data_IF_360463123593
#
_entry.id   IF_360463123593
#
_cell.length_a   1.000
_cell.length_b   1.000
_cell.length_c   1.000
_cell.angle_alpha   90.00
_cell.angle_beta   90.00
_cell.angle_gamma   90.00
#
_symmetry.space_group_name_H-M   'P 1'
#
loop_
_entity.id
_entity.type
_entity.pdbx_description
1 polymer ?
2 non-polymer ?
3 non-polymer ?
4 non-polymer ?
5 water ?
#
# COMPACT_ATOMS: atom_id res chain seq x y z
N UNK A 4 -6.48 -24.20 -1.31
CA UNK A 4 -7.53 -23.55 -2.09
C UNK A 4 -7.36 -22.03 -2.07
N UNK A 5 -7.65 -21.41 -0.93
CA UNK A 5 -7.45 -19.99 -0.72
C UNK A 5 -5.98 -19.62 -0.53
N UNK A 6 -5.07 -20.59 -0.63
CA UNK A 6 -3.68 -20.38 -0.26
C UNK A 6 -2.87 -19.80 -1.41
N UNK A 7 -1.92 -18.95 -1.06
CA UNK A 7 -0.96 -18.39 -2.02
C UNK A 7 0.43 -18.49 -1.41
N UNK A 8 1.41 -18.84 -2.24
CA UNK A 8 2.78 -18.95 -1.78
C UNK A 8 3.37 -17.56 -1.54
N UNK A 9 4.09 -17.42 -0.44
CA UNK A 9 4.73 -16.16 -0.08
C UNK A 9 6.13 -16.11 -0.67
N UNK A 10 6.48 -14.96 -1.25
CA UNK A 10 7.83 -14.73 -1.77
C UNK A 10 8.83 -14.67 -0.62
N UNK A 11 9.66 -15.70 -0.48
CA UNK A 11 10.76 -15.64 0.47
C UNK A 11 11.96 -16.34 -0.12
N UNK A 12 13.14 -16.02 0.44
CA UNK A 12 14.39 -16.66 0.05
C UNK A 12 15.36 -16.55 1.23
N UNK A 13 14.93 -17.07 2.38
CA UNK A 13 15.71 -16.93 3.60
C UNK A 13 17.01 -17.71 3.57
N UNK A 14 17.15 -18.69 2.67
CA UNK A 14 18.39 -19.45 2.58
C UNK A 14 19.40 -18.84 1.62
N UNK A 15 19.06 -17.73 0.97
CA UNK A 15 19.97 -17.13 0.00
C UNK A 15 21.03 -16.28 0.72
N UNK A 16 22.31 -16.45 0.41
CA UNK A 16 23.33 -15.61 1.08
C UNK A 16 23.10 -14.12 0.88
N UNK A 17 22.43 -13.71 -0.19
CA UNK A 17 22.23 -12.28 -0.41
C UNK A 17 21.26 -11.69 0.61
N UNK A 18 20.28 -12.47 1.07
CA UNK A 18 19.40 -11.99 2.14
C UNK A 18 20.08 -12.07 3.49
N UNK A 19 20.82 -13.16 3.74
CA UNK A 19 21.54 -13.31 5.01
C UNK A 19 22.53 -12.17 5.20
N UNK A 20 23.29 -11.86 4.16
CA UNK A 20 24.31 -10.83 4.29
C UNK A 20 23.73 -9.43 4.38
N UNK A 21 22.50 -9.23 3.90
CA UNK A 21 21.85 -7.93 4.09
C UNK A 21 21.64 -7.65 5.57
N UNK A 22 21.08 -8.62 6.29
CA UNK A 22 20.84 -8.43 7.71
C UNK A 22 22.11 -8.59 8.54
N UNK A 23 23.09 -9.34 8.04
CA UNK A 23 24.39 -9.37 8.71
C UNK A 23 25.06 -8.00 8.64
N UNK A 24 24.95 -7.34 7.50
CA UNK A 24 25.48 -5.99 7.36
C UNK A 24 24.86 -5.06 8.40
N UNK A 25 23.54 -5.13 8.57
CA UNK A 25 22.87 -4.27 9.54
C UNK A 25 23.15 -4.71 10.97
N UNK A 26 23.25 -6.02 11.21
CA UNK A 26 23.59 -6.48 12.55
C UNK A 26 24.94 -5.91 12.98
N UNK A 27 25.96 -6.01 12.13
CA UNK A 27 27.26 -5.44 12.45
C UNK A 27 27.15 -3.94 12.71
N UNK A 28 26.28 -3.26 11.95
CA UNK A 28 26.05 -1.84 12.19
C UNK A 28 25.49 -1.62 13.59
N UNK A 29 24.52 -2.44 14.00
CA UNK A 29 24.02 -2.35 15.36
C UNK A 29 25.06 -2.79 16.38
N UNK A 30 25.92 -3.75 16.00
CA UNK A 30 26.94 -4.29 16.90
C UNK A 30 28.09 -3.30 16.98
N UNK A 31 27.84 -2.21 17.71
CA UNK A 31 28.80 -1.11 17.79
C UNK A 31 30.18 -1.61 18.21
N UNK A 32 30.24 -2.25 19.38
CA UNK A 32 31.51 -2.73 19.91
C UNK A 32 31.98 -4.02 19.26
N UNK A 33 31.29 -4.51 18.23
CA UNK A 33 31.77 -5.65 17.48
C UNK A 33 32.01 -6.90 18.30
N UNK A 34 31.21 -7.13 19.34
CA UNK A 34 31.33 -8.34 20.14
C UNK A 34 30.29 -9.40 19.76
N UNK A 35 29.58 -9.21 18.66
CA UNK A 35 28.63 -10.20 18.18
C UNK A 35 27.33 -10.25 18.92
N UNK A 36 27.06 -9.30 19.81
CA UNK A 36 25.84 -9.29 20.60
C UNK A 36 25.22 -7.91 20.59
N UNK A 37 23.89 -7.87 20.60
CA UNK A 37 23.13 -6.63 20.68
C UNK A 37 21.96 -6.86 21.62
N UNK A 38 21.36 -5.75 22.05
CA UNK A 38 20.20 -5.81 22.93
C UNK A 38 19.14 -4.84 22.43
N UNK A 39 17.89 -5.17 22.75
CA UNK A 39 16.80 -4.24 22.45
C UNK A 39 17.03 -2.90 23.14
N UNK A 40 17.67 -2.92 24.31
CA UNK A 40 17.99 -1.67 25.00
C UNK A 40 18.84 -0.76 24.12
N UNK A 41 19.90 -1.31 23.52
CA UNK A 41 20.77 -0.51 22.68
C UNK A 41 20.05 -0.05 21.42
N UNK A 42 19.23 -0.93 20.83
CA UNK A 42 18.51 -0.55 19.61
C UNK A 42 17.60 0.64 19.88
N UNK A 43 16.82 0.58 20.96
CA UNK A 43 15.86 1.65 21.21
C UNK A 43 16.56 2.93 21.64
N UNK A 44 17.72 2.83 22.30
CA UNK A 44 18.47 4.03 22.65
C UNK A 44 19.12 4.65 21.40
N UNK A 45 19.76 3.81 20.59
CA UNK A 45 20.46 4.29 19.40
C UNK A 45 19.50 4.51 18.25
N UNK A 46 18.80 3.46 17.82
CA UNK A 46 17.94 3.53 16.65
C UNK A 46 16.65 4.32 16.88
N UNK A 47 16.38 4.79 18.10
CA UNK A 47 15.17 5.56 18.32
C UNK A 47 15.44 6.85 19.10
N UNK A 48 15.72 6.73 20.39
CA UNK A 48 15.74 7.90 21.27
C UNK A 48 16.79 8.91 20.83
N UNK A 49 17.93 8.43 20.33
CA UNK A 49 19.01 9.34 19.93
C UNK A 49 18.78 9.91 18.53
N UNK A 50 18.13 9.15 17.64
CA UNK A 50 17.75 9.70 16.34
C UNK A 50 16.75 10.83 16.52
N UNK A 51 15.74 10.61 17.36
CA UNK A 51 14.69 11.62 17.55
C UNK A 51 15.24 12.88 18.19
N UNK A 52 16.25 12.76 19.05
CA UNK A 52 16.85 13.95 19.63
C UNK A 52 17.55 14.79 18.57
N UNK A 53 18.31 14.15 17.68
CA UNK A 53 19.00 14.92 16.65
C UNK A 53 18.01 15.48 15.64
N UNK A 54 16.95 14.74 15.34
CA UNK A 54 15.92 15.25 14.44
C UNK A 54 15.04 16.30 15.10
N UNK A 55 15.15 16.49 16.41
CA UNK A 55 14.30 17.41 17.15
C UNK A 55 12.82 17.02 17.08
N UNK A 56 12.53 15.73 16.99
CA UNK A 56 11.15 15.28 16.99
C UNK A 56 10.45 15.71 18.27
N UNK A 57 9.14 15.91 18.19
CA UNK A 57 8.38 16.24 19.38
C UNK A 57 8.44 15.09 20.37
N UNK A 58 8.19 15.37 21.65
CA UNK A 58 8.11 14.27 22.62
C UNK A 58 7.15 13.16 22.22
N UNK A 59 5.97 13.50 21.71
CA UNK A 59 5.02 12.44 21.31
C UNK A 59 5.54 11.67 20.12
N UNK A 60 6.17 12.35 19.16
CA UNK A 60 6.78 11.63 18.04
C UNK A 60 7.90 10.73 18.53
N UNK A 61 8.73 11.23 19.45
CA UNK A 61 9.78 10.38 20.03
C UNK A 61 9.17 9.15 20.70
N UNK A 62 8.09 9.33 21.45
CA UNK A 62 7.42 8.18 22.08
C UNK A 62 6.87 7.23 21.03
N UNK A 63 6.14 7.76 20.04
CA UNK A 63 5.55 6.91 19.03
C UNK A 63 6.62 6.15 18.26
N UNK A 64 7.72 6.82 17.94
CA UNK A 64 8.81 6.15 17.25
C UNK A 64 9.39 5.03 18.10
N UNK A 65 9.58 5.28 19.39
CA UNK A 65 10.10 4.23 20.27
C UNK A 65 9.17 3.03 20.29
N UNK A 66 7.86 3.27 20.40
CA UNK A 66 6.90 2.17 20.44
C UNK A 66 7.01 1.32 19.19
N UNK A 67 7.28 1.93 18.04
CA UNK A 67 7.29 1.18 16.80
C UNK A 67 8.61 0.43 16.59
N UNK A 68 9.73 1.04 16.96
CA UNK A 68 10.99 0.30 16.91
C UNK A 68 10.98 -0.81 17.94
N UNK A 69 10.44 -0.52 19.13
CA UNK A 69 10.32 -1.53 20.18
C UNK A 69 9.50 -2.73 19.67
N UNK A 70 8.34 -2.46 19.06
CA UNK A 70 7.49 -3.55 18.62
C UNK A 70 8.10 -4.28 17.44
N UNK A 71 8.79 -3.56 16.55
CA UNK A 71 9.35 -4.19 15.36
C UNK A 71 10.36 -5.26 15.75
N UNK A 72 11.33 -4.90 16.58
CA UNK A 72 12.38 -5.85 16.94
C UNK A 72 11.94 -6.85 18.01
N UNK A 73 10.81 -6.62 18.68
CA UNK A 73 10.19 -7.70 19.44
C UNK A 73 9.59 -8.74 18.52
N UNK A 74 9.11 -8.33 17.35
CA UNK A 74 8.73 -9.29 16.33
C UNK A 74 9.88 -10.13 15.84
N UNK A 75 11.11 -9.72 16.13
CA UNK A 75 12.30 -10.53 15.87
C UNK A 75 12.72 -11.37 17.07
N UNK A 76 11.95 -11.35 18.15
CA UNK A 76 12.28 -12.14 19.33
C UNK A 76 13.17 -11.46 20.34
N UNK A 77 13.45 -10.17 20.18
CA UNK A 77 14.32 -9.46 21.10
C UNK A 77 13.48 -8.87 22.23
N UNK A 78 14.01 -8.97 23.45
CA UNK A 78 13.37 -8.40 24.63
C UNK A 78 14.41 -7.66 25.45
N UNK A 79 13.95 -6.66 26.19
CA UNK A 79 14.86 -5.89 27.03
C UNK A 79 15.62 -6.81 27.98
N UNK A 80 16.89 -6.48 28.21
CA UNK A 80 17.73 -7.23 29.11
C UNK A 80 18.30 -8.52 28.57
N UNK A 81 17.99 -8.87 27.32
CA UNK A 81 18.44 -10.10 26.69
C UNK A 81 19.46 -9.76 25.61
N UNK A 82 20.64 -10.35 25.71
CA UNK A 82 21.63 -10.21 24.64
C UNK A 82 21.27 -11.14 23.49
N UNK A 83 21.54 -10.69 22.26
CA UNK A 83 21.13 -11.38 21.06
C UNK A 83 22.31 -11.48 20.11
N UNK A 84 22.59 -12.68 19.64
CA UNK A 84 23.61 -12.90 18.63
C UNK A 84 22.95 -13.07 17.27
N UNK A 85 23.78 -13.02 16.22
CA UNK A 85 23.22 -12.95 14.87
C UNK A 85 22.36 -14.14 14.51
N UNK A 86 22.75 -15.40 14.79
CA UNK A 86 21.89 -16.52 14.41
C UNK A 86 20.46 -16.37 14.90
N UNK A 87 20.28 -16.00 16.17
CA UNK A 87 18.95 -15.73 16.68
C UNK A 87 18.34 -14.52 15.98
N UNK A 88 19.13 -13.46 15.77
CA UNK A 88 18.64 -12.28 15.08
C UNK A 88 18.05 -12.64 13.72
N UNK A 89 18.74 -13.49 12.96
CA UNK A 89 18.26 -13.81 11.62
C UNK A 89 17.06 -14.73 11.66
N UNK A 90 17.03 -15.67 12.60
CA UNK A 90 15.87 -16.53 12.77
C UNK A 90 14.63 -15.70 13.13
N UNK A 91 14.82 -14.67 13.94
CA UNK A 91 13.70 -13.78 14.23
C UNK A 91 13.23 -13.03 13.01
N UNK A 92 14.16 -12.66 12.13
CA UNK A 92 13.77 -11.96 10.90
C UNK A 92 12.95 -12.87 10.00
N UNK A 93 13.27 -14.16 9.98
CA UNK A 93 12.46 -15.11 9.23
C UNK A 93 11.03 -15.12 9.76
N UNK A 94 10.88 -15.25 11.08
CA UNK A 94 9.54 -15.23 11.68
C UNK A 94 8.86 -13.90 11.44
N UNK A 95 9.58 -12.80 11.68
CA UNK A 95 9.00 -11.48 11.44
C UNK A 95 8.51 -11.35 10.01
N UNK A 96 9.37 -11.66 9.05
CA UNK A 96 9.02 -11.49 7.63
C UNK A 96 7.80 -12.33 7.27
N UNK A 97 7.81 -13.61 7.65
CA UNK A 97 6.68 -14.46 7.33
C UNK A 97 5.40 -13.91 7.94
N UNK A 98 5.45 -13.49 9.20
CA UNK A 98 4.29 -12.90 9.84
C UNK A 98 3.85 -11.63 9.11
N UNK A 99 4.81 -10.77 8.78
CA UNK A 99 4.48 -9.49 8.16
C UNK A 99 3.86 -9.70 6.79
N UNK A 100 4.38 -10.66 6.01
CA UNK A 100 3.82 -10.87 4.68
C UNK A 100 2.40 -11.39 4.74
N UNK A 101 2.06 -12.18 5.76
CA UNK A 101 0.69 -12.64 5.92
C UNK A 101 -0.22 -11.47 6.29
N UNK A 102 0.18 -10.66 7.27
CA UNK A 102 -0.59 -9.48 7.63
C UNK A 102 -0.83 -8.60 6.41
N UNK A 103 0.21 -8.37 5.61
CA UNK A 103 0.09 -7.52 4.43
C UNK A 103 -0.90 -8.10 3.44
N UNK A 104 -0.79 -9.40 3.19
CA UNK A 104 -1.73 -10.04 2.26
C UNK A 104 -3.16 -9.95 2.76
N UNK A 105 -3.36 -9.89 4.07
CA UNK A 105 -4.68 -9.79 4.68
C UNK A 105 -5.07 -8.36 5.00
N UNK A 106 -4.27 -7.37 4.60
CA UNK A 106 -4.55 -5.98 4.88
C UNK A 106 -4.66 -5.71 6.37
N UNK A 107 -3.86 -6.38 7.13
CA UNK A 107 -3.70 -6.07 8.53
C UNK A 107 -2.48 -5.18 8.72
N UNK A 108 -2.46 -4.32 9.73
CA UNK A 108 -1.32 -3.39 9.89
C UNK A 108 -0.04 -4.15 10.19
N UNK A 109 1.05 -3.69 9.58
CA UNK A 109 2.35 -4.34 9.69
C UNK A 109 3.31 -3.46 10.50
N UNK A 110 4.25 -4.13 11.17
CA UNK A 110 5.22 -3.41 11.99
C UNK A 110 6.10 -2.52 11.11
N UNK A 111 6.46 -2.99 9.92
CA UNK A 111 7.32 -2.19 9.05
C UNK A 111 6.58 -0.90 8.64
N UNK A 112 5.28 -1.00 8.36
CA UNK A 112 4.53 0.18 7.95
C UNK A 112 4.39 1.17 9.08
N UNK A 113 4.09 0.69 10.29
CA UNK A 113 3.96 1.60 11.43
C UNK A 113 5.28 2.29 11.73
N UNK A 114 6.38 1.54 11.69
CA UNK A 114 7.70 2.14 11.79
C UNK A 114 7.84 3.27 10.78
N UNK A 115 7.51 2.98 9.52
CA UNK A 115 7.56 4.01 8.50
C UNK A 115 6.68 5.21 8.82
N UNK A 116 5.48 4.96 9.36
CA UNK A 116 4.60 6.06 9.74
C UNK A 116 5.27 6.97 10.76
N UNK A 117 5.92 6.37 11.77
CA UNK A 117 6.53 7.18 12.82
C UNK A 117 7.66 8.05 12.25
N UNK A 118 8.43 7.50 11.30
CA UNK A 118 9.52 8.26 10.71
C UNK A 118 8.96 9.40 9.84
N UNK A 119 8.03 9.08 8.93
CA UNK A 119 7.48 10.11 8.08
C UNK A 119 6.79 11.21 8.90
N UNK A 120 6.12 10.82 9.99
CA UNK A 120 5.48 11.82 10.85
C UNK A 120 6.47 12.87 11.32
N UNK A 121 7.71 12.45 11.60
CA UNK A 121 8.71 13.41 12.08
C UNK A 121 9.00 14.45 11.00
N UNK A 122 8.92 14.07 9.73
CA UNK A 122 9.23 14.96 8.62
C UNK A 122 7.98 15.51 7.94
N UNK A 123 6.84 15.49 8.63
CA UNK A 123 5.57 15.90 8.03
C UNK A 123 5.25 17.34 8.39
N UNK A 124 5.99 18.25 7.74
CA UNK A 124 5.86 19.68 8.06
C UNK A 124 4.47 20.21 7.76
N UNK A 125 3.89 19.80 6.64
CA UNK A 125 2.62 20.36 6.16
C UNK A 125 1.46 19.39 6.24
N UNK A 126 1.67 18.17 6.75
CA UNK A 126 0.60 17.22 6.89
C UNK A 126 0.31 16.38 5.66
N UNK A 127 1.00 16.60 4.54
CA UNK A 127 0.81 15.81 3.34
C UNK A 127 1.62 14.52 3.33
N UNK A 128 2.48 14.31 4.33
CA UNK A 128 3.22 13.06 4.47
C UNK A 128 4.29 12.85 3.41
N UNK A 129 5.09 13.88 3.15
CA UNK A 129 6.15 13.82 2.15
C UNK A 129 7.51 13.86 2.83
N UNK A 130 8.46 13.12 2.27
CA UNK A 130 9.86 13.23 2.63
C UNK A 130 10.62 13.72 1.41
N UNK A 131 11.33 14.82 1.57
CA UNK A 131 12.17 15.34 0.50
C UNK A 131 13.55 14.70 0.56
N UNK A 132 14.27 14.80 -0.56
CA UNK A 132 15.64 14.31 -0.61
C UNK A 132 16.47 14.92 0.50
N UNK A 133 16.35 16.24 0.70
CA UNK A 133 17.11 16.90 1.75
C UNK A 133 16.76 16.33 3.12
N UNK A 134 15.48 16.05 3.36
CA UNK A 134 15.08 15.44 4.62
C UNK A 134 15.65 14.03 4.74
N UNK A 135 15.59 13.24 3.67
CA UNK A 135 16.12 11.90 3.71
C UNK A 135 17.63 11.91 3.97
N UNK A 136 18.35 12.80 3.30
CA UNK A 136 19.79 12.91 3.53
C UNK A 136 20.08 13.13 5.01
N UNK A 137 19.28 13.98 5.67
CA UNK A 137 19.46 14.21 7.10
C UNK A 137 19.12 12.96 7.90
N UNK A 138 18.03 12.28 7.55
CA UNK A 138 17.70 11.03 8.22
C UNK A 138 18.78 9.99 7.99
N UNK A 139 19.15 9.77 6.73
CA UNK A 139 20.14 8.76 6.42
C UNK A 139 21.44 8.94 7.17
N UNK A 140 21.85 10.18 7.41
CA UNK A 140 23.07 10.43 8.16
C UNK A 140 22.87 10.23 9.66
N UNK A 141 21.71 10.65 10.18
CA UNK A 141 21.48 10.54 11.62
C UNK A 141 21.16 9.11 12.01
N UNK A 142 20.35 8.40 11.21
CA UNK A 142 20.06 7.00 11.48
C UNK A 142 21.21 6.08 11.09
N UNK A 143 22.10 6.56 10.22
CA UNK A 143 23.17 5.73 9.72
C UNK A 143 22.77 4.75 8.64
N UNK A 144 21.50 4.75 8.22
CA UNK A 144 21.09 3.84 7.16
C UNK A 144 21.69 4.28 5.83
N UNK A 145 21.96 5.57 5.67
CA UNK A 145 22.43 6.08 4.39
C UNK A 145 23.19 7.39 4.58
N UNK A 146 24.40 7.34 5.16
CA UNK A 146 25.15 8.59 5.37
C UNK A 146 25.65 9.21 4.08
N UNK A 147 26.00 8.40 3.08
CA UNK A 147 26.46 8.94 1.82
C UNK A 147 25.35 9.72 1.13
N UNK A 148 25.64 10.98 0.78
CA UNK A 148 24.67 11.77 0.03
C UNK A 148 24.37 11.12 -1.31
N UNK A 149 25.37 10.52 -1.94
CA UNK A 149 25.16 9.85 -3.22
C UNK A 149 24.14 8.73 -3.09
N UNK A 150 24.28 7.91 -2.04
CA UNK A 150 23.34 6.82 -1.84
C UNK A 150 21.91 7.34 -1.69
N UNK A 151 21.73 8.41 -0.91
CA UNK A 151 20.39 8.97 -0.75
C UNK A 151 19.82 9.41 -2.08
N UNK A 152 20.65 10.01 -2.94
CA UNK A 152 20.19 10.41 -4.27
C UNK A 152 19.84 9.19 -5.11
N UNK A 153 20.64 8.13 -4.99
CA UNK A 153 20.31 6.89 -5.71
C UNK A 153 18.99 6.32 -5.22
N UNK A 154 18.71 6.43 -3.93
CA UNK A 154 17.43 5.94 -3.41
C UNK A 154 16.27 6.64 -4.09
N UNK A 155 16.39 7.95 -4.32
CA UNK A 155 15.28 8.69 -4.94
C UNK A 155 15.19 8.43 -6.44
N UNK A 156 16.32 8.26 -7.13
CA UNK A 156 16.24 7.82 -8.51
C UNK A 156 15.60 6.44 -8.59
N UNK A 157 15.83 5.60 -7.58
CA UNK A 157 15.29 4.24 -7.58
C UNK A 157 13.79 4.23 -7.34
N UNK A 158 13.33 5.02 -6.37
CA UNK A 158 11.92 5.02 -5.97
C UNK A 158 11.07 5.82 -6.95
N UNK A 159 9.78 5.49 -6.96
CA UNK A 159 8.80 6.32 -7.66
C UNK A 159 8.45 7.52 -6.80
N UNK A 160 8.53 8.71 -7.37
CA UNK A 160 8.36 9.96 -6.64
C UNK A 160 7.10 10.66 -7.11
N UNK A 161 6.67 11.64 -6.32
CA UNK A 161 5.53 12.47 -6.69
C UNK A 161 6.01 13.65 -7.54
N UNK A 162 5.07 14.53 -7.90
CA UNK A 162 5.39 15.58 -8.85
C UNK A 162 6.47 16.52 -8.36
N UNK A 163 6.68 16.61 -7.05
CA UNK A 163 7.69 17.51 -6.50
C UNK A 163 9.02 16.80 -6.25
N UNK A 164 9.21 15.60 -6.80
CA UNK A 164 10.41 14.85 -6.53
C UNK A 164 10.47 14.29 -5.13
N UNK A 165 9.34 14.20 -4.45
CA UNK A 165 9.26 13.79 -3.06
C UNK A 165 8.78 12.34 -2.94
N UNK A 166 8.91 11.81 -1.73
CA UNK A 166 8.69 10.39 -1.43
C UNK A 166 7.62 10.26 -0.36
N UNK A 167 6.78 9.22 -0.46
CA UNK A 167 5.75 8.97 0.55
C UNK A 167 5.93 7.58 1.16
N UNK A 168 5.15 7.30 2.20
CA UNK A 168 5.41 6.17 3.06
C UNK A 168 5.03 4.86 2.38
N UNK A 169 3.96 4.87 1.60
CA UNK A 169 3.54 3.65 0.90
C UNK A 169 4.64 3.15 -0.03
N UNK A 170 5.23 4.05 -0.79
CA UNK A 170 6.34 3.69 -1.66
C UNK A 170 7.48 3.08 -0.85
N UNK A 171 7.98 3.82 0.13
CA UNK A 171 9.13 3.35 0.89
C UNK A 171 8.82 2.05 1.61
N UNK A 172 7.58 1.88 2.07
CA UNK A 172 7.22 0.65 2.74
C UNK A 172 7.20 -0.53 1.76
N UNK A 173 6.73 -0.31 0.54
CA UNK A 173 6.75 -1.38 -0.45
C UNK A 173 8.19 -1.72 -0.84
N UNK A 174 9.06 -0.72 -0.94
CA UNK A 174 10.47 -1.00 -1.15
C UNK A 174 11.01 -1.86 -0.02
N UNK A 175 10.67 -1.51 1.21
CA UNK A 175 11.20 -2.24 2.36
C UNK A 175 10.76 -3.70 2.32
N UNK A 176 9.52 -3.97 1.92
CA UNK A 176 9.07 -5.35 1.80
C UNK A 176 10.00 -6.14 0.89
N UNK A 177 10.36 -5.57 -0.26
CA UNK A 177 11.22 -6.28 -1.18
C UNK A 177 12.66 -6.35 -0.71
N UNK A 178 13.14 -5.31 -0.04
CA UNK A 178 14.55 -5.28 0.33
C UNK A 178 14.84 -6.12 1.57
N UNK A 179 14.01 -6.03 2.60
CA UNK A 179 14.30 -6.66 3.87
C UNK A 179 13.59 -7.99 4.08
N UNK A 180 12.45 -8.22 3.42
CA UNK A 180 11.65 -9.43 3.66
C UNK A 180 11.79 -10.47 2.54
N UNK A 181 11.52 -10.10 1.29
CA UNK A 181 11.33 -11.08 0.23
C UNK A 181 12.48 -11.18 -0.76
N UNK A 182 13.41 -10.23 -0.77
CA UNK A 182 14.52 -10.25 -1.73
C UNK A 182 14.00 -10.09 -3.15
N UNK A 183 12.98 -9.26 -3.31
CA UNK A 183 12.49 -8.95 -4.65
C UNK A 183 13.60 -8.26 -5.42
N UNK A 184 13.91 -8.70 -6.64
CA UNK A 184 14.92 -7.98 -7.44
C UNK A 184 14.56 -6.53 -7.70
N UNK A 185 13.29 -6.15 -7.60
CA UNK A 185 12.89 -4.77 -7.84
C UNK A 185 13.39 -3.84 -6.75
N UNK A 186 13.67 -4.36 -5.56
CA UNK A 186 14.17 -3.55 -4.45
C UNK A 186 15.68 -3.45 -4.43
N UNK A 187 16.38 -4.23 -5.25
CA UNK A 187 17.84 -4.16 -5.28
C UNK A 187 18.30 -2.76 -5.63
N UNK A 188 19.28 -2.25 -4.87
CA UNK A 188 19.77 -0.89 -5.05
C UNK A 188 18.98 0.16 -4.33
N UNK A 189 18.11 -0.22 -3.39
CA UNK A 189 17.28 0.75 -2.68
C UNK A 189 18.15 1.78 -1.97
N UNK A 190 19.22 1.35 -1.31
CA UNK A 190 20.12 2.26 -0.61
C UNK A 190 21.42 2.48 -1.38
N UNK A 191 21.37 2.39 -2.70
CA UNK A 191 22.57 2.58 -3.49
C UNK A 191 23.61 1.53 -3.13
N UNK A 192 24.83 1.98 -2.86
CA UNK A 192 25.92 1.09 -2.47
C UNK A 192 26.09 0.99 -0.96
N UNK A 193 25.20 1.61 -0.19
CA UNK A 193 25.35 1.61 1.25
C UNK A 193 25.00 0.30 1.91
N UNK A 194 24.01 -0.41 1.36
CA UNK A 194 23.56 -1.66 1.97
C UNK A 194 23.47 -2.73 0.87
N UNK A 195 24.08 -3.91 1.07
CA UNK A 195 24.01 -4.94 0.03
C UNK A 195 22.65 -5.63 -0.01
N UNK B 5 5.79 -21.72 3.89
CA UNK B 5 5.49 -20.29 3.93
C UNK B 5 4.40 -19.93 2.94
N UNK B 6 3.15 -19.99 3.40
CA UNK B 6 2.01 -19.68 2.56
C UNK B 6 0.93 -19.01 3.40
N UNK B 7 0.07 -18.25 2.74
CA UNK B 7 -1.00 -17.52 3.41
C UNK B 7 -2.32 -17.91 2.74
N UNK B 8 -3.35 -18.10 3.57
CA UNK B 8 -4.70 -18.40 3.09
C UNK B 8 -5.51 -17.11 3.10
N UNK B 9 -5.89 -16.65 1.91
CA UNK B 9 -6.67 -15.42 1.75
C UNK B 9 -8.12 -15.81 1.49
N UNK B 10 -8.97 -15.63 2.49
CA UNK B 10 -10.36 -16.05 2.39
C UNK B 10 -11.12 -15.18 1.39
N UNK B 11 -12.02 -15.82 0.65
CA UNK B 11 -13.04 -15.13 -0.13
C UNK B 11 -14.39 -15.80 0.17
N UNK B 12 -15.46 -15.14 -0.25
CA UNK B 12 -16.81 -15.62 0.02
C UNK B 12 -17.67 -15.32 -1.21
N UNK B 13 -17.35 -15.99 -2.32
CA UNK B 13 -18.02 -15.73 -3.59
C UNK B 13 -19.45 -16.24 -3.59
N UNK B 14 -19.79 -17.20 -2.74
CA UNK B 14 -21.14 -17.70 -2.65
C UNK B 14 -21.99 -16.96 -1.63
N UNK B 15 -21.42 -16.01 -0.90
CA UNK B 15 -22.21 -15.24 0.05
C UNK B 15 -23.12 -14.26 -0.69
N UNK B 16 -24.43 -14.25 -0.42
CA UNK B 16 -25.31 -13.30 -1.11
C UNK B 16 -24.92 -11.85 -0.92
N UNK B 17 -24.20 -11.52 0.16
CA UNK B 17 -23.79 -10.14 0.38
C UNK B 17 -22.76 -9.71 -0.68
N UNK B 18 -21.89 -10.63 -1.10
CA UNK B 18 -20.94 -10.33 -2.17
C UNK B 18 -21.63 -10.33 -3.52
N UNK B 19 -22.63 -11.20 -3.70
CA UNK B 19 -23.38 -11.25 -4.94
C UNK B 19 -24.19 -9.97 -5.11
N UNK B 20 -24.93 -9.58 -4.08
CA UNK B 20 -25.74 -8.36 -4.18
C UNK B 20 -24.89 -7.14 -4.41
N UNK B 21 -23.67 -7.13 -3.86
CA UNK B 21 -22.79 -5.99 -4.06
C UNK B 21 -22.50 -5.77 -5.54
N UNK B 22 -22.08 -6.83 -6.25
CA UNK B 22 -21.79 -6.68 -7.67
C UNK B 22 -23.05 -6.65 -8.53
N UNK B 23 -24.15 -7.22 -8.05
CA UNK B 23 -25.41 -7.08 -8.79
C UNK B 23 -25.87 -5.64 -8.77
N UNK B 24 -25.66 -4.94 -7.65
CA UNK B 24 -26.01 -3.54 -7.57
C UNK B 24 -25.28 -2.73 -8.65
N UNK B 25 -23.96 -2.95 -8.78
CA UNK B 25 -23.18 -2.21 -9.76
C UNK B 25 -23.51 -2.63 -11.18
N UNK B 26 -23.85 -3.90 -11.39
CA UNK B 26 -24.23 -4.36 -12.73
C UNK B 26 -25.48 -3.64 -13.22
N UNK B 27 -26.50 -3.55 -12.36
CA UNK B 27 -27.70 -2.80 -12.71
C UNK B 27 -27.36 -1.34 -13.00
N UNK B 28 -26.45 -0.77 -12.23
CA UNK B 28 -26.00 0.60 -12.47
C UNK B 28 -25.40 0.73 -13.86
N UNK B 29 -24.55 -0.23 -14.26
CA UNK B 29 -24.01 -0.22 -15.61
C UNK B 29 -25.07 -0.55 -16.64
N UNK B 30 -26.09 -1.32 -16.26
CA UNK B 30 -27.16 -1.72 -17.19
C UNK B 30 -28.16 -0.58 -17.29
N UNK B 31 -27.77 0.44 -18.04
CA UNK B 31 -28.56 1.67 -18.14
C UNK B 31 -29.95 1.36 -18.69
N UNK B 32 -30.01 0.72 -19.86
CA UNK B 32 -31.29 0.40 -20.48
C UNK B 32 -32.01 -0.75 -19.81
N UNK B 33 -31.43 -1.32 -18.75
CA UNK B 33 -32.12 -2.35 -17.99
C UNK B 33 -32.51 -3.58 -18.80
N UNK B 34 -31.65 -4.00 -19.72
CA UNK B 34 -31.90 -5.20 -20.53
C UNK B 34 -31.09 -6.40 -20.05
N UNK B 35 -30.42 -6.29 -18.91
CA UNK B 35 -29.67 -7.40 -18.36
C UNK B 35 -28.37 -7.68 -19.06
N UNK B 36 -27.88 -6.74 -19.88
CA UNK B 36 -26.67 -6.95 -20.66
C UNK B 36 -25.85 -5.67 -20.69
N UNK B 37 -24.54 -5.82 -20.53
CA UNK B 37 -23.59 -4.73 -20.64
C UNK B 37 -22.52 -5.15 -21.64
N UNK B 38 -21.71 -4.17 -22.05
CA UNK B 38 -20.60 -4.42 -22.96
C UNK B 38 -19.39 -3.61 -22.51
N UNK B 39 -18.20 -4.11 -22.85
CA UNK B 39 -17.00 -3.35 -22.58
C UNK B 39 -17.01 -2.01 -23.29
N UNK B 40 -17.78 -1.90 -24.38
CA UNK B 40 -17.88 -0.63 -25.09
C UNK B 40 -18.57 0.42 -24.23
N UNK B 41 -19.72 0.06 -23.65
CA UNK B 41 -20.46 1.01 -22.82
C UNK B 41 -19.68 1.37 -21.57
N UNK B 42 -19.06 0.39 -20.92
CA UNK B 42 -18.29 0.67 -19.71
C UNK B 42 -17.20 1.69 -20.00
N UNK B 43 -16.39 1.43 -21.02
CA UNK B 43 -15.29 2.34 -21.34
C UNK B 43 -15.84 3.70 -21.77
N UNK B 44 -16.99 3.71 -22.44
CA UNK B 44 -17.54 4.96 -22.92
C UNK B 44 -18.12 5.79 -21.77
N UNK B 45 -19.08 5.20 -21.04
CA UNK B 45 -19.78 5.93 -19.99
C UNK B 45 -18.92 6.04 -18.73
N UNK B 46 -18.35 4.92 -18.30
CA UNK B 46 -17.63 4.85 -17.03
C UNK B 46 -16.15 5.24 -17.15
N UNK B 47 -15.71 5.72 -18.31
CA UNK B 47 -14.34 6.19 -18.44
C UNK B 47 -14.26 7.47 -19.25
N UNK B 48 -14.58 7.40 -20.54
CA UNK B 48 -14.43 8.57 -21.40
C UNK B 48 -15.38 9.69 -21.01
N UNK B 49 -16.65 9.36 -20.75
CA UNK B 49 -17.60 10.41 -20.37
C UNK B 49 -17.28 10.98 -19.00
N UNK B 50 -16.76 10.16 -18.08
CA UNK B 50 -16.37 10.66 -16.76
C UNK B 50 -15.21 11.64 -16.89
N UNK B 51 -14.18 11.26 -17.66
CA UNK B 51 -13.00 12.10 -17.78
C UNK B 51 -13.34 13.44 -18.44
N UNK B 52 -14.34 13.46 -19.33
CA UNK B 52 -14.71 14.71 -19.97
C UNK B 52 -15.40 15.65 -18.98
N UNK B 53 -16.28 15.11 -18.14
CA UNK B 53 -16.91 15.93 -17.11
C UNK B 53 -15.86 16.55 -16.18
N UNK B 54 -14.95 15.71 -15.67
CA UNK B 54 -13.88 16.20 -14.81
C UNK B 54 -12.84 17.02 -15.57
N UNK B 55 -12.94 17.09 -16.90
CA UNK B 55 -12.01 17.87 -17.72
C UNK B 55 -10.57 17.38 -17.51
N UNK B 56 -10.41 16.07 -17.36
CA UNK B 56 -9.07 15.51 -17.28
C UNK B 56 -8.29 15.85 -18.54
N UNK B 57 -6.96 15.90 -18.42
CA UNK B 57 -6.14 16.11 -19.60
C UNK B 57 -6.27 14.90 -20.51
N UNK B 58 -5.98 15.07 -21.80
CA UNK B 58 -5.99 13.91 -22.70
C UNK B 58 -5.12 12.76 -22.23
N UNK B 59 -3.95 13.04 -21.66
CA UNK B 59 -3.07 11.95 -21.21
C UNK B 59 -3.67 11.24 -20.00
N UNK B 60 -4.19 12.01 -19.03
CA UNK B 60 -4.87 11.38 -17.90
C UNK B 60 -6.08 10.59 -18.36
N UNK B 61 -6.74 11.06 -19.43
CA UNK B 61 -7.91 10.37 -19.94
C UNK B 61 -7.52 9.00 -20.50
N UNK B 62 -6.48 8.96 -21.31
CA UNK B 62 -6.08 7.70 -21.93
C UNK B 62 -5.58 6.70 -20.88
N UNK B 63 -4.74 7.16 -19.94
CA UNK B 63 -4.30 6.28 -18.86
C UNK B 63 -5.51 5.72 -18.11
N UNK B 64 -6.55 6.52 -17.94
CA UNK B 64 -7.76 6.07 -17.25
C UNK B 64 -8.49 5.01 -18.08
N UNK B 65 -8.72 5.32 -19.37
CA UNK B 65 -9.36 4.35 -20.26
C UNK B 65 -8.59 3.04 -20.30
N UNK B 66 -7.26 3.12 -20.36
CA UNK B 66 -6.45 1.91 -20.39
C UNK B 66 -6.67 1.07 -19.14
N UNK B 67 -6.77 1.73 -17.97
CA UNK B 67 -6.93 1.00 -16.73
C UNK B 67 -8.32 0.41 -16.60
N UNK B 68 -9.35 1.13 -17.05
CA UNK B 68 -10.70 0.60 -17.02
C UNK B 68 -10.85 -0.54 -18.01
N UNK B 69 -10.39 -0.32 -19.24
CA UNK B 69 -10.38 -1.37 -20.24
C UNK B 69 -9.71 -2.63 -19.70
N UNK B 70 -8.53 -2.47 -19.08
CA UNK B 70 -7.79 -3.62 -18.60
C UNK B 70 -8.45 -4.25 -17.39
N UNK B 71 -9.04 -3.45 -16.52
CA UNK B 71 -9.68 -4.00 -15.33
C UNK B 71 -10.85 -4.90 -15.70
N UNK B 72 -11.65 -4.50 -16.68
CA UNK B 72 -12.85 -5.26 -17.00
C UNK B 72 -12.59 -6.37 -18.00
N UNK B 73 -11.53 -6.28 -18.81
CA UNK B 73 -11.07 -7.46 -19.53
C UNK B 73 -10.65 -8.54 -18.55
N UNK B 74 -10.17 -8.14 -17.36
CA UNK B 74 -9.92 -9.10 -16.30
C UNK B 74 -11.17 -9.79 -15.80
N UNK B 75 -12.35 -9.23 -16.08
CA UNK B 75 -13.63 -9.86 -15.79
C UNK B 75 -14.13 -10.71 -16.94
N UNK B 76 -13.33 -10.91 -17.97
CA UNK B 76 -13.75 -11.67 -19.13
C UNK B 76 -14.51 -10.90 -20.19
N UNK B 77 -14.62 -9.59 -20.05
CA UNK B 77 -15.34 -8.78 -21.02
C UNK B 77 -14.42 -8.35 -22.15
N UNK B 78 -15.00 -8.25 -23.35
CA UNK B 78 -14.28 -7.81 -24.52
C UNK B 78 -15.18 -6.91 -25.36
N UNK B 79 -14.55 -6.04 -26.14
CA UNK B 79 -15.30 -5.16 -27.02
C UNK B 79 -16.14 -6.00 -27.98
N UNK B 80 -17.39 -5.59 -28.16
CA UNK B 80 -18.29 -6.20 -29.12
C UNK B 80 -19.10 -7.37 -28.60
N UNK B 81 -18.97 -7.73 -27.32
CA UNK B 81 -19.66 -8.87 -26.74
C UNK B 81 -20.57 -8.37 -25.63
N UNK B 82 -21.82 -8.82 -25.65
CA UNK B 82 -22.75 -8.53 -24.57
C UNK B 82 -22.57 -9.54 -23.45
N UNK B 83 -22.71 -9.07 -22.21
CA UNK B 83 -22.42 -9.85 -21.02
C UNK B 83 -23.59 -9.74 -20.06
N UNK B 84 -24.18 -10.88 -19.70
CA UNK B 84 -25.20 -10.91 -18.67
C UNK B 84 -24.55 -11.14 -17.31
N UNK B 85 -25.34 -10.91 -16.25
CA UNK B 85 -24.75 -10.89 -14.92
C UNK B 85 -24.07 -12.19 -14.52
N UNK B 86 -24.59 -13.38 -14.82
CA UNK B 86 -23.89 -14.61 -14.42
C UNK B 86 -22.46 -14.67 -14.93
N UNK B 87 -22.23 -14.32 -16.20
CA UNK B 87 -20.87 -14.26 -16.71
C UNK B 87 -20.09 -13.13 -16.04
N UNK B 88 -20.74 -11.97 -15.86
CA UNK B 88 -20.11 -10.87 -15.15
C UNK B 88 -19.61 -11.32 -13.78
N UNK B 89 -20.47 -11.99 -13.00
CA UNK B 89 -20.07 -12.38 -11.66
C UNK B 89 -18.98 -13.44 -11.69
N UNK B 90 -19.03 -14.35 -12.66
CA UNK B 90 -17.98 -15.37 -12.76
C UNK B 90 -16.64 -14.74 -13.06
N UNK B 91 -16.62 -13.72 -13.93
CA UNK B 91 -15.37 -13.03 -14.20
C UNK B 91 -14.80 -12.38 -12.95
N UNK B 92 -15.66 -11.76 -12.14
CA UNK B 92 -15.21 -11.13 -10.91
C UNK B 92 -14.58 -12.15 -9.96
N UNK B 93 -15.13 -13.36 -9.91
CA UNK B 93 -14.51 -14.41 -9.09
C UNK B 93 -13.09 -14.67 -9.56
N UNK B 94 -12.90 -14.80 -10.88
CA UNK B 94 -11.57 -15.06 -11.41
C UNK B 94 -10.65 -13.86 -11.24
N UNK B 95 -11.17 -12.66 -11.50
CA UNK B 95 -10.36 -11.46 -11.31
C UNK B 95 -9.89 -11.35 -9.86
N UNK B 96 -10.82 -11.46 -8.92
CA UNK B 96 -10.45 -11.37 -7.51
C UNK B 96 -9.40 -12.42 -7.16
N UNK B 97 -9.59 -13.65 -7.62
CA UNK B 97 -8.63 -14.71 -7.32
C UNK B 97 -7.24 -14.34 -7.81
N UNK B 98 -7.15 -13.84 -9.05
CA UNK B 98 -5.85 -13.48 -9.60
C UNK B 98 -5.27 -12.26 -8.91
N UNK B 99 -6.12 -11.28 -8.58
CA UNK B 99 -5.65 -10.07 -7.93
C UNK B 99 -5.11 -10.37 -6.53
N UNK B 100 -5.81 -11.19 -5.76
CA UNK B 100 -5.34 -11.51 -4.41
C UNK B 100 -4.00 -12.23 -4.43
N UNK B 101 -3.76 -13.07 -5.45
CA UNK B 101 -2.46 -13.71 -5.55
C UNK B 101 -1.36 -12.68 -5.81
N UNK B 102 -1.59 -11.76 -6.76
CA UNK B 102 -0.64 -10.67 -6.98
C UNK B 102 -0.39 -9.92 -5.68
N UNK B 103 -1.47 -9.51 -5.01
CA UNK B 103 -1.35 -8.75 -3.78
C UNK B 103 -0.49 -9.47 -2.76
N UNK B 104 -0.76 -10.76 -2.54
CA UNK B 104 -0.03 -11.50 -1.52
C UNK B 104 1.45 -11.59 -1.85
N UNK B 105 1.80 -11.53 -3.13
CA UNK B 105 3.19 -11.58 -3.55
C UNK B 105 3.73 -10.20 -3.90
N UNK B 106 3.03 -9.13 -3.48
CA UNK B 106 3.53 -7.77 -3.57
C UNK B 106 3.70 -7.30 -5.01
N UNK B 107 2.87 -7.81 -5.91
CA UNK B 107 2.95 -7.47 -7.32
C UNK B 107 1.83 -6.49 -7.68
N UNK B 108 2.00 -5.73 -8.77
CA UNK B 108 1.00 -4.72 -9.12
C UNK B 108 -0.34 -5.35 -9.45
N UNK B 109 -1.41 -4.67 -9.03
CA UNK B 109 -2.78 -5.12 -9.27
C UNK B 109 -3.49 -4.15 -10.21
N UNK B 110 -4.57 -4.66 -10.82
CA UNK B 110 -5.37 -3.82 -11.70
C UNK B 110 -6.20 -2.80 -10.93
N UNK B 111 -6.60 -3.15 -9.70
CA UNK B 111 -7.43 -2.22 -8.94
C UNK B 111 -6.59 -1.04 -8.43
N UNK B 112 -5.32 -1.31 -8.07
CA UNK B 112 -4.45 -0.21 -7.67
C UNK B 112 -4.18 0.73 -8.84
N UNK B 113 -3.95 0.17 -10.04
CA UNK B 113 -3.66 1.00 -11.20
C UNK B 113 -4.86 1.84 -11.59
N UNK B 114 -6.07 1.25 -11.56
CA UNK B 114 -7.27 2.04 -11.76
C UNK B 114 -7.36 3.15 -10.72
N UNK B 115 -7.08 2.84 -9.47
CA UNK B 115 -7.08 3.86 -8.43
C UNK B 115 -6.08 4.95 -8.68
N UNK B 116 -4.86 4.58 -9.10
CA UNK B 116 -3.86 5.59 -9.43
C UNK B 116 -4.35 6.52 -10.52
N UNK B 117 -5.02 5.97 -11.54
CA UNK B 117 -5.47 6.80 -12.66
C UNK B 117 -6.57 7.76 -12.25
N UNK B 118 -7.41 7.38 -11.28
CA UNK B 118 -8.45 8.27 -10.81
C UNK B 118 -7.87 9.36 -9.93
N UNK B 119 -7.06 8.96 -8.94
CA UNK B 119 -6.50 9.93 -7.99
C UNK B 119 -5.58 10.92 -8.68
N UNK B 120 -4.97 10.52 -9.79
CA UNK B 120 -4.08 11.42 -10.52
C UNK B 120 -4.85 12.50 -11.27
N UNK B 121 -6.16 12.31 -11.48
CA UNK B 121 -6.94 13.36 -12.12
C UNK B 121 -7.18 14.53 -11.17
N UNK B 122 -7.01 14.32 -9.87
CA UNK B 122 -7.27 15.36 -8.88
C UNK B 122 -6.02 15.83 -8.15
N UNK B 123 -5.07 14.94 -7.87
CA UNK B 123 -3.94 15.27 -6.99
C UNK B 123 -2.89 16.03 -7.79
N UNK B 124 -2.85 17.35 -7.57
CA UNK B 124 -1.84 18.20 -8.20
C UNK B 124 -0.42 17.84 -7.76
N UNK B 125 -0.28 17.19 -6.60
CA UNK B 125 1.04 16.77 -6.13
C UNK B 125 1.52 15.47 -6.76
N UNK B 126 0.63 14.68 -7.37
CA UNK B 126 1.04 13.40 -7.92
C UNK B 126 1.47 12.39 -6.88
N UNK B 127 0.95 12.49 -5.66
CA UNK B 127 1.26 11.58 -4.57
C UNK B 127 0.15 10.59 -4.27
N UNK B 128 -0.96 10.64 -5.03
CA UNK B 128 -2.08 9.76 -4.79
C UNK B 128 -2.90 10.16 -3.58
N UNK B 129 -3.22 11.45 -3.47
CA UNK B 129 -3.94 11.98 -2.31
C UNK B 129 -5.05 12.91 -2.81
N UNK B 130 -6.28 12.66 -2.36
CA UNK B 130 -7.43 13.46 -2.74
C UNK B 130 -8.17 13.92 -1.49
N UNK B 131 -8.94 14.99 -1.65
CA UNK B 131 -9.67 15.62 -0.57
C UNK B 131 -11.14 15.19 -0.62
N UNK B 132 -11.85 15.46 0.48
CA UNK B 132 -13.27 15.14 0.54
C UNK B 132 -14.03 15.79 -0.61
N UNK B 133 -13.77 17.08 -0.85
CA UNK B 133 -14.46 17.78 -1.92
C UNK B 133 -14.19 17.14 -3.28
N UNK B 134 -12.93 16.77 -3.54
CA UNK B 134 -12.62 16.08 -4.78
C UNK B 134 -13.38 14.76 -4.88
N UNK B 135 -13.38 13.97 -3.79
CA UNK B 135 -14.09 12.70 -3.83
C UNK B 135 -15.59 12.90 -4.05
N UNK B 136 -16.15 13.97 -3.47
CA UNK B 136 -17.55 14.26 -3.71
C UNK B 136 -17.81 14.53 -5.18
N UNK B 137 -16.88 15.23 -5.85
CA UNK B 137 -17.05 15.49 -7.28
C UNK B 137 -17.00 14.21 -8.08
N UNK B 138 -16.05 13.32 -7.77
CA UNK B 138 -15.95 12.07 -8.51
C UNK B 138 -17.15 11.17 -8.22
N UNK B 139 -17.55 11.07 -6.95
CA UNK B 139 -18.70 10.23 -6.62
C UNK B 139 -19.95 10.64 -7.36
N UNK B 140 -20.13 11.94 -7.59
CA UNK B 140 -21.30 12.43 -8.31
C UNK B 140 -21.18 12.10 -9.80
N UNK B 141 -20.02 12.38 -10.39
CA UNK B 141 -19.89 12.26 -11.83
C UNK B 141 -19.76 10.80 -12.25
N UNK B 142 -19.09 9.98 -11.45
CA UNK B 142 -19.04 8.55 -11.73
C UNK B 142 -20.31 7.84 -11.32
N UNK B 143 -21.00 8.37 -10.30
CA UNK B 143 -22.22 7.76 -9.80
C UNK B 143 -22.03 6.77 -8.68
N UNK B 144 -20.79 6.49 -8.29
CA UNK B 144 -20.56 5.52 -7.22
C UNK B 144 -21.09 6.04 -5.89
N UNK B 145 -21.13 7.36 -5.71
CA UNK B 145 -21.66 7.92 -4.47
C UNK B 145 -22.06 9.37 -4.68
N UNK B 146 -23.21 9.63 -5.31
CA UNK B 146 -23.65 11.03 -5.49
C UNK B 146 -24.07 11.71 -4.19
N UNK B 147 -24.30 10.96 -3.11
CA UNK B 147 -24.69 11.55 -1.84
C UNK B 147 -23.47 12.10 -1.12
N UNK B 148 -23.56 13.35 -0.65
CA UNK B 148 -22.46 13.91 0.11
C UNK B 148 -22.28 13.18 1.44
N UNK B 149 -23.38 12.86 2.12
CA UNK B 149 -23.28 12.15 3.39
C UNK B 149 -22.55 10.83 3.21
N UNK B 150 -22.82 10.12 2.13
CA UNK B 150 -22.08 8.90 1.84
C UNK B 150 -20.60 9.19 1.64
N UNK B 151 -20.28 10.29 0.96
CA UNK B 151 -18.88 10.66 0.76
C UNK B 151 -18.21 11.01 2.07
N UNK B 152 -18.93 11.66 2.99
CA UNK B 152 -18.37 11.95 4.30
C UNK B 152 -18.21 10.66 5.10
N UNK B 153 -19.18 9.75 5.00
CA UNK B 153 -19.04 8.45 5.68
C UNK B 153 -17.82 7.71 5.17
N UNK B 154 -17.51 7.82 3.88
CA UNK B 154 -16.34 7.16 3.33
C UNK B 154 -15.06 7.67 3.98
N UNK B 155 -14.97 8.98 4.24
CA UNK B 155 -13.77 9.55 4.86
C UNK B 155 -13.71 9.26 6.35
N UNK B 156 -14.86 9.22 7.02
CA UNK B 156 -14.87 8.72 8.39
C UNK B 156 -14.38 7.28 8.44
N UNK B 157 -14.86 6.46 7.50
CA UNK B 157 -14.53 5.04 7.48
C UNK B 157 -13.03 4.82 7.26
N UNK B 158 -12.47 5.42 6.22
CA UNK B 158 -11.08 5.18 5.87
C UNK B 158 -10.14 5.90 6.84
N UNK B 159 -8.96 5.33 7.01
CA UNK B 159 -7.89 5.99 7.74
C UNK B 159 -7.28 7.07 6.87
N UNK B 160 -7.34 8.32 7.33
CA UNK B 160 -6.89 9.46 6.57
C UNK B 160 -5.49 9.88 7.00
N UNK B 161 -4.87 10.75 6.20
CA UNK B 161 -3.55 11.26 6.54
C UNK B 161 -3.68 12.35 7.60
N UNK B 162 -2.55 12.95 7.96
CA UNK B 162 -2.54 13.94 9.04
C UNK B 162 -3.34 15.20 8.67
N UNK B 163 -3.64 15.41 7.40
CA UNK B 163 -4.44 16.54 6.96
C UNK B 163 -5.91 16.20 6.73
N UNK B 164 -6.31 14.96 6.97
CA UNK B 164 -7.68 14.57 6.72
C UNK B 164 -7.97 14.25 5.27
N UNK B 165 -6.96 13.97 4.46
CA UNK B 165 -7.13 13.56 3.08
C UNK B 165 -7.01 12.03 2.97
N UNK B 166 -7.37 11.52 1.80
CA UNK B 166 -7.45 10.09 1.56
C UNK B 166 -6.34 9.65 0.60
N UNK B 167 -5.55 8.67 1.01
CA UNK B 167 -4.46 8.15 0.19
C UNK B 167 -4.97 7.01 -0.69
N UNK B 168 -4.38 6.89 -1.88
CA UNK B 168 -4.82 5.85 -2.83
C UNK B 168 -4.49 4.46 -2.31
N UNK B 169 -3.39 4.31 -1.55
CA UNK B 169 -3.07 2.99 -1.03
C UNK B 169 -4.09 2.56 0.02
N UNK B 170 -4.60 3.49 0.81
CA UNK B 170 -5.67 3.16 1.74
C UNK B 170 -6.94 2.78 1.00
N UNK B 171 -7.34 3.60 0.03
CA UNK B 171 -8.55 3.30 -0.72
C UNK B 171 -8.45 1.96 -1.43
N UNK B 172 -7.26 1.63 -1.95
CA UNK B 172 -7.07 0.35 -2.62
C UNK B 172 -7.19 -0.81 -1.63
N UNK B 173 -6.64 -0.65 -0.42
CA UNK B 173 -6.82 -1.68 0.60
C UNK B 173 -8.30 -1.86 0.93
N UNK B 174 -9.08 -0.77 0.89
CA UNK B 174 -10.51 -0.87 1.10
C UNK B 174 -11.19 -1.58 -0.07
N UNK B 175 -10.75 -1.31 -1.29
CA UNK B 175 -11.34 -1.95 -2.45
C UNK B 175 -11.09 -3.46 -2.45
N UNK B 176 -9.89 -3.88 -2.05
CA UNK B 176 -9.63 -5.31 -1.93
C UNK B 176 -10.64 -5.97 -1.02
N UNK B 177 -10.87 -5.37 0.15
CA UNK B 177 -11.81 -5.95 1.09
C UNK B 177 -13.25 -5.81 0.66
N UNK B 178 -13.57 -4.72 -0.06
CA UNK B 178 -14.97 -4.45 -0.38
C UNK B 178 -15.41 -5.22 -1.61
N UNK B 179 -14.60 -5.20 -2.67
CA UNK B 179 -15.01 -5.77 -3.95
C UNK B 179 -14.58 -7.22 -4.13
N UNK B 180 -13.49 -7.64 -3.49
CA UNK B 180 -12.92 -8.96 -3.74
C UNK B 180 -13.22 -9.98 -2.64
N UNK B 181 -12.94 -9.63 -1.38
CA UNK B 181 -12.93 -10.62 -0.30
C UNK B 181 -14.11 -10.52 0.66
N UNK B 182 -14.90 -9.46 0.60
CA UNK B 182 -15.99 -9.24 1.55
C UNK B 182 -15.46 -9.12 2.98
N UNK B 183 -14.35 -8.40 3.12
CA UNK B 183 -13.73 -8.17 4.43
C UNK B 183 -14.68 -7.33 5.28
N UNK B 184 -15.08 -7.81 6.46
CA UNK B 184 -15.98 -6.99 7.30
C UNK B 184 -15.42 -5.62 7.63
N UNK B 185 -14.09 -5.45 7.60
CA UNK B 185 -13.53 -4.13 7.86
C UNK B 185 -13.76 -3.15 6.72
N UNK B 186 -14.26 -3.62 5.58
CA UNK B 186 -14.57 -2.74 4.46
C UNK B 186 -16.06 -2.45 4.32
N UNK B 187 -16.91 -3.13 5.07
CA UNK B 187 -18.34 -2.86 5.01
C UNK B 187 -18.62 -1.40 5.34
N UNK B 188 -19.52 -0.80 4.58
CA UNK B 188 -19.80 0.62 4.75
C UNK B 188 -18.75 1.53 4.15
N UNK B 189 -17.91 1.01 3.26
CA UNK B 189 -16.92 1.85 2.59
C UNK B 189 -17.58 2.99 1.83
N UNK B 190 -18.69 2.73 1.15
CA UNK B 190 -19.39 3.73 0.37
C UNK B 190 -20.64 4.24 1.08
N UNK B 191 -20.60 4.29 2.41
CA UNK B 191 -21.79 4.72 3.14
C UNK B 191 -22.95 3.80 2.84
N UNK B 192 -24.12 4.39 2.65
CA UNK B 192 -25.34 3.65 2.38
C UNK B 192 -25.62 3.47 0.90
N UNK B 193 -24.72 3.92 0.03
CA UNK B 193 -24.98 3.90 -1.39
C UNK B 193 -24.85 2.54 -2.05
N UNK B 194 -23.83 1.78 -1.65
CA UNK B 194 -23.52 0.47 -2.24
C UNK B 194 -23.66 -0.58 -1.16
N UNK B 195 -24.44 -1.64 -1.36
CA UNK B 195 -24.52 -2.71 -0.36
C UNK B 195 -23.30 -3.62 -0.39
X LIG C 1 16.98 1.47 10.53
X LIG C 1 18.04 -0.26 11.68
X LIG C 1 17.98 -2.50 10.80
X LIG C 1 18.33 -3.83 10.90
X LIG C 1 17.92 -4.71 9.91
X LIG C 1 17.18 -4.30 8.82
X LIG C 1 16.84 -2.97 8.71
X LIG C 1 17.23 -2.06 9.70
X LIG C 1 16.91 -0.72 9.63
X LIG C 1 15.87 0.94 8.49
X LIG C 1 15.06 1.34 7.27
X LIG C 1 12.89 1.53 8.40
X LIG C 1 11.63 2.30 8.78
X LIG C 1 11.47 3.54 8.38
X LIG C 1 12.54 4.20 7.52
X LIG C 1 13.61 3.54 7.18
X LIG C 1 15.90 3.25 9.35
X LIG C 1 16.26 1.85 9.47
X LIG C 1 18.28 -6.06 10.02
X LIG C 1 17.30 0.17 10.60
X LIG C 1 13.80 2.10 7.66
X LIG C 1 18.38 -1.61 11.78
X LIG C 1 16.21 -0.32 8.60
X LIG C 1 18.35 0.43 12.44
X LIG C 1 18.91 -4.19 11.74
X LIG C 1 16.88 -5.00 8.05
X LIG C 1 16.26 -2.62 7.87
X LIG C 1 14.78 0.45 6.72
X LIG C 1 15.67 1.97 6.63
X LIG C 1 13.01 0.51 8.74
X LIG C 1 10.87 1.83 9.40
X LIG C 1 10.58 4.09 8.65
X LIG C 1 12.41 5.23 7.19
X LIG C 1 14.38 4.01 6.57
X LIG C 1 16.38 3.84 8.69
X LIG C 1 15.18 3.63 9.94
X LIG C 1 19.11 -6.12 10.47
X LIG C 1 18.96 -1.95 12.64
X LIG D 1 27.76 -5.64 20.85
X LIG E 1 7.28 12.38 -11.42
X LIG E 1 8.51 13.04 -10.94
X LIG E 1 6.08 13.33 -12.40
X LIG E 1 6.96 10.64 -11.03
X LIG E 1 5.95 12.85 -13.37
X LIG E 1 6.43 14.34 -12.53
X LIG E 1 5.13 13.34 -11.89
X LIG E 1 6.00 10.54 -10.55
X LIG E 1 7.74 10.27 -10.36
X LIG E 1 6.97 10.06 -11.95
X LIG F 1 25.79 1.17 7.12
X LIG F 1 26.58 -0.02 7.45
X LIG F 1 26.55 2.82 7.27
X LIG F 1 24.07 1.00 6.58
X LIG F 1 27.58 2.71 7.59
X LIG F 1 25.99 3.40 7.99
X LIG F 1 26.52 3.32 6.30
X LIG F 1 23.80 -0.04 6.56
X LIG F 1 23.96 1.42 5.58
X LIG F 1 23.43 1.53 7.27
X LIG G 1 11.66 18.62 10.64
X LIG G 1 10.46 17.81 10.44
X LIG G 1 11.59 20.10 11.69
X LIG G 1 13.22 18.14 9.85
X LIG G 1 12.31 20.02 12.48
X LIG G 1 10.60 20.19 12.12
X LIG G 1 11.81 20.98 11.09
X LIG G 1 13.96 17.91 10.60
X LIG G 1 13.58 18.96 9.23
X LIG G 1 13.06 17.26 9.23
X LIG H 1 -16.90 2.50 -10.81
X LIG H 1 -18.11 0.86 -11.95
X LIG H 1 -18.28 -1.37 -11.06
X LIG H 1 -18.75 -2.67 -11.15
X LIG H 1 -18.44 -3.56 -10.15
X LIG H 1 -17.67 -3.22 -9.07
X LIG H 1 -17.19 -1.92 -8.97
X LIG H 1 -17.50 -0.99 -9.96
X LIG H 1 -17.04 0.32 -9.89
X LIG H 1 -15.85 1.87 -8.76
X LIG H 1 -15.02 2.20 -7.51
X LIG H 1 -12.84 2.27 -8.67
X LIG H 1 -11.48 2.90 -8.96
X LIG H 1 -11.13 4.01 -8.33
X LIG H 1 -12.09 4.66 -7.33
X LIG H 1 -13.26 4.10 -7.10
X LIG H 1 -15.64 4.17 -9.62
X LIG H 1 -16.15 2.82 -9.74
X LIG H 1 -18.91 -4.88 -10.26
X LIG H 1 -17.34 1.24 -10.87
X LIG H 1 -13.65 2.83 -7.81
X LIG H 1 -18.58 -0.43 -12.06
X LIG H 1 -16.31 0.66 -8.86
X LIG H 1 -18.35 1.59 -12.72
X LIG H 1 -19.36 -2.96 -12.00
X LIG H 1 -17.44 -3.94 -8.30
X LIG H 1 -16.58 -1.63 -8.12
X LIG H 1 -14.85 1.27 -6.96
X LIG H 1 -15.58 2.89 -6.90
X LIG H 1 -13.11 1.35 -9.17
X LIG H 1 -10.80 2.45 -9.67
X LIG H 1 -10.17 4.46 -8.53
X LIG H 1 -11.80 5.57 -6.83
X LIG H 1 -13.93 4.56 -6.39
X LIG H 1 -15.36 4.67 -10.44
X LIG H 1 -15.59 4.60 -8.72
X LIG H 1 -19.80 -4.86 -10.58
X LIG H 1 -19.19 -0.73 -12.90
X LIG I 1 -27.68 -2.78 -21.19
X LIG J 1 -25.26 3.57 -7.20
X LIG J 1 -26.35 3.64 -8.17
X LIG J 1 -23.74 2.68 -7.60
X LIG J 1 -25.44 4.37 -5.58
X LIG J 1 -22.90 3.36 -7.54
X LIG J 1 -23.81 2.27 -8.60
X LIG J 1 -23.59 1.88 -6.89
X LIG J 1 -25.34 3.64 -4.80
X LIG J 1 -26.41 4.85 -5.52
X LIG J 1 -24.67 5.12 -5.46
X LIG K 1 -4.94 12.62 12.05
X LIG K 1 -5.85 13.74 11.78
X LIG K 1 -5.47 10.91 11.73
X LIG K 1 -3.27 12.94 12.69
X LIG K 1 -4.91 10.51 10.89
X LIG K 1 -6.53 10.90 11.49
X LIG K 1 -5.29 10.30 12.61
X LIG K 1 -2.59 12.21 12.29
X LIG K 1 -3.28 12.88 13.77
X LIG K 1 -2.96 13.93 12.38
X LIG L 1 -27.10 13.60 -0.17
X LIG L 1 -26.62 14.54 -1.17
X LIG L 1 -26.62 13.79 1.55
X LIG L 1 -28.20 12.23 -0.61
X LIG L 1 -26.38 12.82 1.95
X LIG L 1 -27.42 14.23 2.13
X LIG L 1 -25.74 14.44 1.60
X LIG L 1 -27.97 11.91 -1.62
X LIG L 1 -29.23 12.54 -0.54
X LIG L 1 -28.03 11.41 0.08
#
# INVERSE_FOLDING_TARGET
>A
MSSKYAVKLKTDFDNPRWIKRHKHMFDFLDINGNGKITLDEIVSKASDDICAKLEATPEQTKRHQVCVEAFFRGCGMEYGKEIAFPQFLDGWKQLATSELKKWARNEPTLIREWGDAVFDIFDKDGSGTITLDEWKAYGKISGISPSQEDCEATFRHCDLDNSGDLDVDEMTRQHLGFWYTLDPEADGLYGNGVP
>B
MSSKYAVKLKTDFDNPRWIKRHKHMFDFLDINGNGKITLDEIVSKASDDICAKLEATPEQTKRHQVCVEAFFRGCGMEYGKEIAFPQFLDGWKQLATSELKKWARNEPTLIREWGDAVFDIFDKDGSGTITLDEWKAYGKISGISPSQEDCEATFRHCDLDNSGDLDVDEMTRQHLGFWYTLDPEADGLYGNGVP
>C hetero
1 LK9 N1 C2 C4 C5 C6 C7 C8 C9 C10 C11 C12 C14 C15 C16 C17 C18 N C O C1 C13 C3 N2 H2 H4 H6 H7 H9 H8 H10 H11 H12 H13 H14 H1 H H5 H3
>D hetero
1 NA NA
>E hetero
1 DMS S O C1 C2 H11 H12 H13 H21 H22 H23
>F hetero
1 DMS S O C1 C2 H11 H12 H13 H21 H22 H23
>G hetero
1 DMS S O C1 C2 H11 H12 H13 H21 H22 H23
>H hetero
1 LK9 N1 C2 C4 C5 C6 C7 C8 C9 C10 C11 C12 C14 C15 C16 C17 C18 N C O C1 C13 C3 N2 H2 H4 H6 H7 H9 H8 H10 H11 H12 H13 H14 H1 H H5 H3
>I hetero
1 NA NA
>J hetero
1 DMS S O C1 C2 H11 H12 H13 H21 H22 H23
>K hetero
1 DMS S O C1 C2 H11 H12 H13 H21 H22 H23
>L hetero
1 DMS S O C1 C2 H11 H12 H13 H21 H22 H23
#
